data_IF_509205143759
#
_entry.id   IF_509205143759
#
_cell.length_a   1.000
_cell.length_b   1.000
_cell.length_c   1.000
_cell.angle_alpha   90.00
_cell.angle_beta   90.00
_cell.angle_gamma   90.00
#
_symmetry.space_group_name_H-M   'P 1'
#
loop_
_entity.id
_entity.type
_entity.pdbx_description
1 polymer ?
#
# COMPACT_ATOMS: atom_id res chain seq x y z
N UNK A 1 4.63 19.00 40.97
CA UNK A 1 5.48 17.72 41.46
C UNK A 1 4.39 16.23 41.48
N UNK A 2 4.23 15.84 40.87
CA UNK A 2 3.89 14.30 40.92
C UNK A 2 4.95 13.42 39.71
N UNK A 3 5.28 12.39 39.58
CA UNK A 3 6.61 11.85 39.71
C UNK A 3 6.70 11.54 38.29
N UNK A 4 8.17 11.52 37.54
CA UNK A 4 9.05 11.09 36.84
C UNK A 4 8.99 9.55 36.93
N UNK A 5 8.57 8.78 37.17
CA UNK A 5 8.99 7.68 37.14
C UNK A 5 8.53 6.15 36.13
N UNK A 6 7.72 6.73 35.10
CA UNK A 6 7.23 5.43 34.08
C UNK A 6 7.46 5.86 32.79
N UNK A 7 8.62 6.36 32.48
CA UNK A 7 9.09 6.66 31.06
C UNK A 7 10.31 5.40 31.13
N UNK A 8 10.32 4.41 31.11
CA UNK A 8 11.17 3.49 31.06
C UNK A 8 10.89 2.77 29.38
N UNK A 9 12.45 3.12 29.14
CA UNK A 9 13.38 2.44 27.92
C UNK A 9 12.50 2.77 26.38
N UNK A 10 13.20 3.87 25.79
CA UNK A 10 13.59 4.11 24.26
C UNK A 10 13.02 5.16 23.90
N UNK A 11 12.92 6.34 24.41
CA UNK A 11 12.10 7.60 23.62
C UNK A 11 13.46 8.21 23.35
N UNK A 12 13.72 8.62 22.29
CA UNK A 12 14.38 9.70 22.13
C UNK A 12 13.71 11.19 21.80
N UNK A 13 14.01 11.89 22.64
CA UNK A 13 13.14 13.27 22.87
C UNK A 13 13.74 14.25 21.78
N UNK A 14 13.33 14.55 21.10
CA UNK A 14 14.12 15.71 20.21
C UNK A 14 13.36 17.09 20.80
N UNK A 15 14.12 17.98 21.18
CA UNK A 15 13.79 19.76 21.40
C UNK A 15 13.68 20.44 20.36
N UNK A 16 12.84 21.37 20.04
CA UNK A 16 13.12 22.50 18.91
C UNK A 16 13.82 23.86 18.92
N UNK A 17 14.28 23.70 20.14
CA UNK A 17 15.44 25.05 20.26
C UNK A 17 16.33 24.52 20.12
N UNK A 18 16.98 23.50 19.77
CA UNK A 18 18.00 23.13 19.47
C UNK A 18 18.40 22.93 17.89
N UNK A 19 17.31 22.93 16.92
CA UNK A 19 17.39 23.56 15.34
C UNK A 19 17.97 24.83 15.56
N UNK A 20 19.20 24.86 15.31
CA UNK A 20 20.41 26.07 14.45
C UNK A 20 19.72 26.11 13.46
N UNK A 21 19.87 27.17 12.43
CA UNK A 21 19.29 27.87 11.29
C UNK A 21 19.93 27.35 10.14
N UNK A 22 20.73 25.97 10.22
CA UNK A 22 21.72 25.69 9.22
C UNK A 22 21.77 24.07 8.87
N UNK A 23 20.90 23.39 7.92
CA UNK A 23 21.33 21.85 7.29
C UNK A 23 20.41 21.09 7.98
N UNK A 24 19.14 20.79 7.98
CA UNK A 24 18.36 19.88 7.93
C UNK A 24 18.51 18.82 6.89
N UNK A 25 19.27 17.72 6.86
CA UNK A 25 19.95 17.19 5.50
C UNK A 25 19.08 15.48 6.07
N UNK A 26 17.92 14.58 5.36
CA UNK A 26 17.52 13.83 5.53
C UNK A 26 19.03 12.75 5.38
N UNK A 27 18.90 11.61 5.86
CA UNK A 27 20.24 10.82 5.47
C UNK A 27 20.37 10.10 4.49
N UNK A 28 20.03 10.49 3.06
CA UNK A 28 19.88 10.11 1.67
C UNK A 28 20.11 11.37 0.94
N UNK A 29 19.76 12.56 1.19
CA UNK A 29 20.23 13.85 0.66
C UNK A 29 19.06 14.10 -0.21
N UNK A 30 17.99 14.19 -0.29
CA UNK A 30 16.63 14.20 -0.86
C UNK A 30 15.85 15.06 -0.35
N UNK A 31 15.18 16.18 -1.26
CA UNK A 31 14.57 17.25 -0.61
C UNK A 31 13.42 17.23 -0.85
N UNK A 32 12.39 16.82 0.05
CA UNK A 32 10.99 16.74 0.29
C UNK A 32 10.28 17.29 0.98
N UNK A 33 9.03 18.42 0.33
CA UNK A 33 8.80 19.11 1.68
C UNK A 33 8.12 18.49 2.94
N UNK A 34 8.32 18.60 4.15
CA UNK A 34 8.29 18.28 5.19
C UNK A 34 7.25 19.29 5.85
N UNK A 35 6.55 18.90 6.75
CA UNK A 35 5.40 19.49 7.40
C UNK A 35 5.72 20.63 8.18
N UNK A 36 7.09 20.70 8.07
CA UNK A 36 7.94 22.02 8.31
C UNK A 36 7.51 23.14 7.11
N UNK A 37 7.78 23.04 6.22
CA UNK A 37 7.03 24.49 4.45
C UNK A 37 6.13 24.56 5.33
N UNK A 38 4.95 23.36 5.26
CA UNK A 38 3.83 24.21 5.60
C UNK A 38 3.76 24.59 6.71
N UNK A 39 4.05 24.28 8.04
CA UNK A 39 4.40 25.67 9.39
C UNK A 39 5.30 26.67 9.12
N UNK A 40 6.27 26.49 7.87
CA UNK A 40 6.90 27.42 8.04
C UNK A 40 6.35 28.78 7.08
N UNK A 41 5.49 28.50 5.98
CA UNK A 41 4.38 29.28 5.05
C UNK A 41 3.41 30.26 5.93
N UNK A 42 3.02 28.94 7.06
CA UNK A 42 1.74 29.61 7.73
C UNK A 42 2.75 30.46 8.73
N UNK A 43 3.41 30.38 9.43
CA UNK A 43 4.10 31.05 10.57
C UNK A 43 3.97 32.56 10.41
N UNK A 44 4.77 32.55 8.60
CA UNK A 44 5.15 34.18 7.99
C UNK A 44 3.62 34.89 8.07
N UNK A 45 2.63 34.78 8.23
CA UNK A 45 1.09 35.64 8.02
C UNK A 45 0.60 35.38 9.40
N UNK A 46 0.33 34.96 10.03
CA UNK A 46 -0.86 34.58 11.13
C UNK A 46 0.33 34.35 12.47
N UNK A 47 -0.85 35.12 13.70
CA UNK A 47 -0.65 35.13 15.20
C UNK A 47 -0.86 33.46 15.62
N UNK A 48 0.16 33.47 16.82
CA UNK A 48 -0.07 32.13 17.52
C UNK A 48 -1.39 31.21 17.97
N UNK A 49 -2.42 32.08 18.08
CA UNK A 49 -3.46 31.41 18.10
C UNK A 49 -3.89 31.09 16.80
N UNK A 50 -4.01 31.85 15.76
CA UNK A 50 -4.35 31.02 14.19
C UNK A 50 -3.57 29.87 13.54
N UNK A 51 -2.60 29.68 14.29
CA UNK A 51 -1.86 28.59 13.98
C UNK A 51 -2.41 27.46 14.37
N UNK A 52 -2.58 27.62 15.60
CA UNK A 52 -3.22 26.47 16.52
C UNK A 52 -4.74 26.14 16.04
N UNK A 53 -5.41 26.57 15.48
CA UNK A 53 -6.85 26.69 14.83
C UNK A 53 -6.68 26.50 13.69
N UNK A 54 -5.81 26.79 13.20
CA UNK A 54 -5.41 26.09 11.36
C UNK A 54 -5.03 24.45 11.59
N UNK A 55 -4.40 24.40 12.88
CA UNK A 55 -3.88 23.26 12.79
C UNK A 55 -5.51 21.85 13.59
N UNK A 56 -6.20 22.46 13.80
CA UNK A 56 -6.93 21.84 14.47
C UNK A 56 -8.54 22.06 14.48
N UNK A 57 -8.90 21.77 13.00
CA UNK A 57 -10.26 21.96 12.48
C UNK A 57 -11.30 21.65 13.25
N UNK A 58 -11.27 21.28 14.01
CA UNK A 58 -12.67 21.18 15.65
C UNK A 58 -12.22 21.26 17.00
N UNK A 59 -12.79 22.47 17.77
CA UNK A 59 -12.52 22.89 18.81
C UNK A 59 -11.98 23.07 19.94
N UNK A 60 -11.65 24.20 20.87
CA UNK A 60 -10.61 24.70 21.51
C UNK A 60 -11.06 24.94 22.98
N UNK A 61 -11.52 23.08 23.12
CA UNK A 61 -11.25 23.30 24.70
C UNK A 61 -11.10 21.64 25.11
N UNK A 62 -10.14 21.69 25.09
CA UNK A 62 -9.13 20.00 26.03
C UNK A 62 -8.10 20.98 26.95
N UNK A 63 -7.84 20.21 27.94
CA UNK A 63 -7.24 20.23 28.99
C UNK A 63 -5.58 19.82 28.55
N UNK A 64 -4.83 20.35 28.81
CA UNK A 64 -2.76 20.86 28.49
C UNK A 64 -2.24 19.50 28.64
N UNK A 65 -3.08 18.07 28.80
CA UNK A 65 -2.48 16.76 28.32
C UNK A 65 -3.45 15.25 27.96
N UNK A 66 -4.05 15.76 27.22
CA UNK A 66 -4.60 14.64 26.42
C UNK A 66 -3.97 14.67 25.15
N UNK A 67 -4.01 13.39 24.35
CA UNK A 67 -3.35 13.07 22.61
C UNK A 67 -4.54 13.79 22.03
N UNK A 68 -3.77 14.67 21.29
CA UNK A 68 -4.38 15.09 20.19
C UNK A 68 -4.48 13.83 19.13
N UNK A 69 -5.20 13.56 17.98
CA UNK A 69 -4.98 12.40 16.83
C UNK A 69 -4.97 13.43 15.67
N UNK A 70 -4.21 13.61 15.10
CA UNK A 70 -3.66 13.87 13.03
C UNK A 70 -5.28 13.19 12.71
N UNK A 71 -6.15 14.17 12.11
CA UNK A 71 -7.53 13.66 11.58
C UNK A 71 -6.67 13.17 9.99
N UNK A 72 -5.62 13.90 9.68
CA UNK A 72 -4.91 13.33 8.58
C UNK A 72 -4.25 12.44 8.52
N UNK A 73 -3.91 11.92 9.42
CA UNK A 73 -2.49 10.91 9.69
C UNK A 73 -2.60 9.67 10.40
N UNK A 74 -3.49 9.92 11.39
CA UNK A 74 -3.97 8.69 12.11
C UNK A 74 -3.12 8.69 13.23
N UNK A 75 -1.79 9.34 13.53
CA UNK A 75 -1.24 9.79 14.91
C UNK A 75 -1.69 10.74 16.10
N UNK A 76 -1.23 9.98 17.01
CA UNK A 76 -1.61 10.65 18.10
C UNK A 76 0.02 11.43 18.66
N UNK A 77 -0.34 12.76 18.41
CA UNK A 77 0.30 14.14 18.60
C UNK A 77 0.55 14.26 19.84
N UNK A 78 1.18 15.71 20.54
CA UNK A 78 0.94 16.25 22.00
C UNK A 78 1.64 17.58 21.37
N UNK A 79 0.87 18.37 22.31
CA UNK A 79 1.41 20.00 22.14
C UNK A 79 1.18 20.58 23.66
N UNK A 80 2.40 20.68 24.00
CA UNK A 80 2.68 21.32 24.89
C UNK A 80 3.20 22.32 25.24
N UNK A 81 2.99 23.63 25.93
CA UNK A 81 3.65 24.85 26.27
C UNK A 81 4.38 24.76 27.48
N UNK A 82 5.86 25.29 27.30
CA UNK A 82 6.61 25.51 28.28
C UNK A 82 7.59 27.02 28.09
N UNK A 83 7.26 27.48 29.18
CA UNK A 83 7.94 29.31 29.24
C UNK A 83 7.67 29.92 28.13
N UNK A 84 6.54 29.72 27.09
CA UNK A 84 5.71 30.58 25.89
C UNK A 84 6.89 30.06 24.60
N UNK A 85 7.20 28.61 25.01
CA UNK A 85 7.67 27.63 23.82
C UNK A 85 6.86 26.51 23.82
N UNK A 86 6.03 26.43 22.35
CA UNK A 86 5.18 25.45 22.22
C UNK A 86 6.27 24.07 21.69
N UNK A 87 6.12 22.68 22.45
CA UNK A 87 6.79 21.92 22.00
C UNK A 87 5.32 20.74 21.05
N UNK A 88 6.05 20.13 20.36
CA UNK A 88 5.53 19.56 19.46
C UNK A 88 6.20 17.49 19.64
N UNK A 89 5.26 17.33 19.86
CA UNK A 89 5.57 15.72 20.13
C UNK A 89 4.96 14.70 19.47
N UNK A 90 5.33 14.09 18.27
CA UNK A 90 5.02 13.13 17.55
C UNK A 90 5.54 11.92 18.17
N UNK A 91 3.86 10.54 18.22
CA UNK A 91 4.62 8.92 18.53
C UNK A 91 5.31 8.58 17.78
N UNK A 92 6.65 8.16 16.96
CA UNK A 92 6.75 7.31 16.36
C UNK A 92 6.24 5.72 17.07
N UNK A 93 5.25 5.48 15.64
CA UNK A 93 4.81 4.37 15.46
C UNK A 93 6.08 3.30 15.27
N UNK A 94 6.71 2.29 16.06
CA UNK A 94 7.64 1.43 15.91
C UNK A 94 6.72 0.82 15.27
N UNK A 95 7.95 1.06 13.53
CA UNK A 95 6.82 -0.46 12.38
C UNK A 95 6.90 -1.89 13.37
N UNK A 96 5.45 -2.01 13.00
CA UNK A 96 4.56 -3.65 13.33
C UNK A 96 5.39 -3.96 12.72
N UNK A 97 5.69 -5.25 13.94
CA UNK A 97 6.46 -6.76 13.04
C UNK A 97 5.78 -7.04 11.46
N UNK A 98 7.24 -7.47 11.07
CA UNK A 98 6.79 -7.41 9.21
C UNK A 98 5.91 -8.97 8.49
N UNK A 99 4.88 -8.10 8.10
CA UNK A 99 3.94 -9.32 7.68
C UNK A 99 4.31 -9.92 6.43
N UNK A 100 5.69 -9.66 5.95
CA UNK A 100 6.24 -10.15 4.41
C UNK A 100 7.55 -9.58 4.66
N UNK A 101 8.51 -10.04 4.40
CA UNK A 101 9.67 -10.00 4.18
C UNK A 101 10.08 -10.57 2.74
N UNK A 102 10.93 -9.68 2.14
CA UNK A 102 11.47 -10.50 0.97
C UNK A 102 12.87 -10.28 0.91
N UNK A 103 13.73 -10.73 0.66
CA UNK A 103 15.20 -11.07 1.45
C UNK A 103 15.99 -11.39 -0.01
N UNK A 104 17.26 -11.08 -0.66
CA UNK A 104 18.33 -10.78 -1.22
C UNK A 104 17.24 -11.82 -2.54
N UNK A 105 16.31 -11.72 -3.09
CA UNK A 105 15.42 -12.37 -3.56
C UNK A 105 15.57 -12.28 -5.63
N UNK A 106 16.38 -13.47 -5.83
CA UNK A 106 16.66 -13.33 -7.62
C UNK A 106 15.93 -14.64 -8.32
N UNK A 107 15.24 -14.25 -9.22
CA UNK A 107 14.62 -15.23 -10.16
C UNK A 107 15.07 -15.43 -11.20
N UNK A 108 15.35 -16.36 -11.80
CA UNK A 108 16.77 -16.78 -13.26
C UNK A 108 15.55 -17.99 -13.64
N UNK A 109 15.08 -17.39 -14.93
CA UNK A 109 14.05 -18.68 -15.88
C UNK A 109 15.25 -19.22 -16.90
N UNK A 110 14.76 -20.40 -17.27
CA UNK A 110 15.79 -21.72 -18.15
C UNK A 110 14.65 -21.82 -19.08
N UNK A 111 15.35 -21.00 -20.26
CA UNK A 111 14.54 -20.75 -21.69
C UNK A 111 15.19 -22.07 -22.62
N UNK A 112 14.62 -22.30 -23.73
CA UNK A 112 15.63 -22.80 -24.82
C UNK A 112 16.27 -21.73 -25.56
N UNK A 113 16.30 -20.34 -25.26
CA UNK A 113 17.14 -19.78 -25.86
C UNK A 113 18.20 -19.34 -25.17
N UNK A 114 18.34 -19.63 -23.75
CA UNK A 114 19.09 -19.20 -22.47
C UNK A 114 18.71 -18.67 -21.25
N UNK A 115 19.26 -18.44 -20.15
CA UNK A 115 19.12 -17.89 -18.86
C UNK A 115 18.23 -16.42 -18.82
N UNK A 116 16.93 -16.82 -18.47
CA UNK A 116 16.38 -14.86 -18.26
C UNK A 116 16.36 -14.58 -16.85
N UNK A 117 17.28 -13.25 -16.44
CA UNK A 117 16.82 -12.90 -15.34
C UNK A 117 15.61 -11.94 -14.90
N UNK A 118 14.62 -12.78 -14.19
CA UNK A 118 13.41 -11.79 -14.06
C UNK A 118 13.64 -11.15 -13.14
N UNK A 119 13.99 -11.38 -11.97
CA UNK A 119 14.23 -10.70 -10.98
C UNK A 119 15.72 -10.53 -10.22
N UNK A 120 16.27 -9.60 -10.02
CA UNK A 120 17.45 -9.79 -9.33
C UNK A 120 17.30 -8.75 -7.94
N UNK A 121 17.98 -9.36 -7.05
CA UNK A 121 18.31 -9.27 -5.65
C UNK A 121 17.43 -7.97 -5.06
N UNK A 122 15.71 -8.42 -5.53
CA UNK A 122 14.64 -7.79 -4.13
C UNK A 122 14.91 -8.43 -2.58
N UNK A 123 14.59 -6.62 -2.22
CA UNK A 123 15.05 -6.34 -0.75
C UNK A 123 13.32 -5.79 -0.85
N UNK A 124 12.58 -5.72 0.08
CA UNK A 124 11.08 -5.38 0.29
C UNK A 124 10.35 -6.06 1.59
N UNK A 125 10.08 -5.09 2.96
CA UNK A 125 9.56 -5.78 3.76
C UNK A 125 8.17 -4.84 4.06
N UNK A 126 7.07 -5.47 4.34
CA UNK A 126 5.62 -4.99 4.33
C UNK A 126 5.29 -5.15 5.67
N UNK A 127 4.76 -4.38 6.09
CA UNK A 127 4.57 -3.87 7.38
C UNK A 127 2.99 -4.45 7.37
N UNK A 128 2.46 -4.94 8.64
CA UNK A 128 1.37 -5.35 8.67
C UNK A 128 -0.16 -4.27 8.74
N UNK A 129 -1.30 -4.28 7.77
CA UNK A 129 -1.83 -3.28 7.79
C UNK A 129 -1.32 -2.06 6.40
N UNK A 130 -0.52 -2.47 5.76
CA UNK A 130 0.31 -1.45 5.04
C UNK A 130 -0.59 -1.78 3.35
N UNK A 131 -0.86 -0.97 2.84
CA UNK A 131 -1.21 -1.26 1.02
C UNK A 131 -0.11 -0.85 0.27
N UNK A 132 0.77 -1.05 0.02
CA UNK A 132 1.76 -1.55 -1.15
C UNK A 132 1.42 -1.70 -2.12
N UNK A 133 1.74 -0.53 -3.38
CA UNK A 133 1.62 -0.82 -4.85
C UNK A 133 3.13 -0.81 -5.02
N UNK A 134 3.16 -2.15 -6.03
CA UNK A 134 4.32 -2.42 -7.31
C UNK A 134 3.78 -1.57 -8.56
N UNK A 135 5.02 -0.71 -9.34
CA UNK A 135 4.43 -0.36 -10.36
C UNK A 135 5.76 -0.55 -11.49
N UNK A 136 5.57 -0.58 -12.33
CA UNK A 136 6.51 -1.01 -13.21
C UNK A 136 6.16 -1.25 -15.04
N UNK A 137 7.27 -0.70 -15.91
CA UNK A 137 7.09 -1.21 -17.25
C UNK A 137 6.19 -2.80 -17.33
N UNK A 138 5.97 -2.62 -18.67
CA UNK A 138 5.24 -4.43 -18.82
C UNK A 138 6.68 -5.44 -18.81
N UNK A 139 6.94 -6.72 -18.20
CA UNK A 139 7.52 -7.07 -18.18
C UNK A 139 9.07 -7.24 -17.44
N UNK A 140 8.62 -6.21 -16.26
CA UNK A 140 9.93 -5.79 -15.55
C UNK A 140 9.92 -7.00 -14.09
N UNK A 141 9.10 -7.96 -14.12
CA UNK A 141 8.87 -9.03 -13.25
C UNK A 141 7.82 -9.08 -11.80
N UNK A 142 7.20 -8.11 -12.01
CA UNK A 142 5.88 -7.73 -11.25
C UNK A 142 5.06 -8.75 -10.73
N UNK A 143 4.73 -9.27 -11.82
CA UNK A 143 3.56 -10.63 -11.56
C UNK A 143 4.58 -12.10 -11.00
N UNK A 144 5.41 -11.82 -11.66
CA UNK A 144 6.72 -12.78 -11.17
C UNK A 144 6.88 -12.48 -9.98
N UNK A 145 7.18 -11.45 -8.79
CA UNK A 145 7.36 -11.70 -7.71
C UNK A 145 5.89 -11.82 -6.66
N UNK A 146 4.89 -11.84 -7.65
CA UNK A 146 3.53 -11.30 -6.96
C UNK A 146 3.53 -12.96 -6.57
N UNK A 147 3.93 -14.05 -7.60
CA UNK A 147 3.98 -15.30 -7.77
C UNK A 147 4.88 -16.29 -6.60
N UNK A 148 6.43 -15.46 -6.49
CA UNK A 148 6.86 -15.68 -5.55
C UNK A 148 6.19 -15.67 -4.20
N UNK A 149 5.96 -14.88 -3.97
CA UNK A 149 4.90 -14.25 -2.72
C UNK A 149 4.11 -15.03 -2.25
N UNK A 150 3.14 -15.13 -2.92
CA UNK A 150 1.96 -16.59 -3.46
C UNK A 150 2.87 -17.82 -2.84
N UNK A 151 4.14 -17.90 -3.27
CA UNK A 151 4.57 -19.24 -2.90
C UNK A 151 4.46 -20.59 -4.16
N UNK A 152 3.73 -19.87 -5.39
CA UNK A 152 3.27 -20.47 -6.74
C UNK A 152 4.67 -20.81 -7.48
N UNK A 153 5.80 -20.04 -7.26
CA UNK A 153 7.20 -20.24 -7.99
C UNK A 153 8.30 -20.51 -6.61
N UNK A 154 9.34 -20.85 -6.96
CA UNK A 154 10.14 -20.61 -5.59
C UNK A 154 11.57 -19.53 -6.25
N UNK A 155 11.79 -19.01 -5.44
CA UNK A 155 13.11 -17.79 -5.96
C UNK A 155 14.70 -19.10 -6.35
N UNK A 156 15.10 -17.81 -7.04
CA UNK A 156 16.50 -19.15 -7.67
C UNK A 156 17.61 -19.00 -6.43
N UNK A 157 17.47 -17.45 -5.72
CA UNK A 157 18.18 -17.07 -4.92
C UNK A 157 17.66 -15.96 -4.03
N UNK A 158 18.01 -16.25 -2.41
CA UNK A 158 17.33 -15.39 -1.24
C UNK A 158 15.98 -16.32 -1.24
N UNK A 159 15.06 -15.43 -0.08
CA UNK A 159 14.39 -16.64 0.40
C UNK A 159 12.99 -15.38 1.01
N UNK A 160 11.61 -15.69 0.85
CA UNK A 160 10.51 -15.06 1.46
C UNK A 160 10.04 -15.99 2.41
N UNK A 161 9.58 -14.62 3.55
CA UNK A 161 9.18 -15.04 4.51
C UNK A 161 7.74 -14.39 4.89
N UNK A 162 6.84 -15.05 5.07
CA UNK A 162 5.43 -14.22 5.51
C UNK A 162 4.99 -14.54 7.24
N UNK A 163 4.60 -13.61 8.06
CA UNK A 163 4.66 -14.19 9.61
C UNK A 163 5.29 -15.06 10.36
N UNK A 164 7.13 -14.32 9.84
CA UNK A 164 7.50 -14.86 10.34
C UNK A 164 8.30 -16.79 9.78
N UNK A 165 6.92 -17.18 9.26
CA UNK A 165 7.57 -18.12 8.57
C UNK A 165 8.16 -18.24 7.02
N UNK A 166 8.84 -19.11 6.86
CA UNK A 166 9.74 -19.50 5.30
C UNK A 166 8.76 -19.24 4.46
N UNK A 167 8.32 -19.05 3.60
CA UNK A 167 7.19 -19.60 2.21
C UNK A 167 7.66 -20.19 1.36
N UNK A 168 7.49 -21.67 1.19
CA UNK A 168 8.10 -22.88 0.78
C UNK A 168 7.07 -23.23 -0.17
N UNK A 169 6.05 -22.59 -0.64
CA UNK A 169 4.51 -23.03 -1.41
C UNK A 169 3.42 -22.11 -0.99
N UNK A 170 2.19 -22.51 -1.70
CA UNK A 170 0.85 -22.03 -1.77
C UNK A 170 0.15 -21.87 0.08
N UNK A 171 0.07 -21.35 0.43
CA UNK A 171 -0.66 -21.16 1.53
C UNK A 171 -2.58 -20.04 1.28
N UNK A 172 -3.48 -20.66 2.32
CA UNK A 172 -4.44 -19.40 2.73
C UNK A 172 -4.32 -18.50 2.98
N UNK A 173 -3.13 -18.21 3.95
CA UNK A 173 -2.71 -17.07 4.20
C UNK A 173 -2.73 -15.54 3.40
N UNK A 174 -1.92 -16.43 1.95
CA UNK A 174 -1.75 -15.41 1.09
C UNK A 174 -2.69 -15.72 -0.53
N UNK A 175 -3.72 -14.86 -0.41
CA UNK A 175 -4.75 -15.17 -1.51
C UNK A 175 -4.30 -13.98 -2.84
N UNK A 176 -4.42 -14.57 -3.96
CA UNK A 176 -4.16 -14.20 -5.26
C UNK A 176 -5.72 -13.53 -6.09
N UNK A 177 -5.90 -12.06 -6.12
CA UNK A 177 -6.65 -11.85 -7.20
C UNK A 177 -5.47 -11.82 -8.84
N UNK A 178 -6.27 -12.32 -9.44
CA UNK A 178 -5.71 -11.88 -10.95
C UNK A 178 -6.53 -11.45 -11.94
N UNK A 179 -6.15 -10.85 -12.96
CA UNK A 179 -6.91 -9.93 -13.69
C UNK A 179 -8.05 -10.22 -14.46
N UNK A 180 -7.73 -12.10 -14.93
CA UNK A 180 -9.12 -12.60 -15.29
C UNK A 180 -9.32 -13.37 -14.01
N UNK A 181 -10.27 -13.24 -13.48
CA UNK A 181 -10.55 -13.08 -12.17
C UNK A 181 -10.85 -14.57 -11.41
N UNK A 182 -10.37 -15.58 -12.31
CA UNK A 182 -10.09 -17.39 -12.04
C UNK A 182 -11.34 -17.62 -11.14
N UNK A 183 -12.62 -17.65 -11.94
CA UNK A 183 -14.10 -17.66 -11.07
C UNK A 183 -14.46 -19.16 -11.73
N UNK A 184 -14.82 -20.03 -11.01
CA UNK A 184 -15.59 -21.25 -11.81
C UNK A 184 -16.40 -20.90 -12.37
N UNK A 185 -16.43 -20.80 -13.96
CA UNK A 185 -18.14 -20.75 -14.79
C UNK A 185 -18.80 -21.46 -14.69
N UNK A 186 -19.03 -22.88 -14.09
CA UNK A 186 -20.13 -23.81 -13.91
C UNK A 186 -20.52 -23.52 -12.15
N UNK A 187 -19.90 -22.71 -11.65
CA UNK A 187 -20.18 -22.02 -10.17
C UNK A 187 -21.20 -20.92 -10.04
N UNK A 188 -22.08 -20.51 -9.36
CA UNK A 188 -22.79 -19.13 -9.17
C UNK A 188 -21.75 -18.54 -8.49
N UNK A 189 -22.34 -17.19 -8.69
CA UNK A 189 -21.24 -16.26 -7.96
C UNK A 189 -21.53 -16.22 -6.26
N UNK A 190 -22.03 -16.43 -5.76
CA UNK A 190 -22.30 -16.98 -4.42
C UNK A 190 -21.44 -18.20 -3.95
N UNK A 191 -21.37 -19.48 -4.97
CA UNK A 191 -20.91 -20.45 -4.64
C UNK A 191 -19.34 -20.56 -4.71
N UNK A 192 -18.99 -19.14 -5.93
CA UNK A 192 -17.82 -19.22 -6.17
C UNK A 192 -17.28 -18.46 -4.86
N UNK A 193 -17.48 -17.26 -4.22
CA UNK A 193 -17.27 -16.78 -2.92
C UNK A 193 -17.03 -18.25 -1.81
N UNK A 194 -17.91 -18.96 -1.36
CA UNK A 194 -18.07 -19.74 -0.54
C UNK A 194 -17.17 -20.62 -1.03
N UNK A 195 -16.31 -21.02 -2.34
CA UNK A 195 -15.55 -22.15 -2.55
C UNK A 195 -14.43 -22.42 -1.68
N UNK A 196 -13.89 -21.07 -1.07
CA UNK A 196 -12.44 -21.67 -0.18
C UNK A 196 -13.02 -21.71 1.02
N UNK A 197 -14.15 -21.07 1.54
CA UNK A 197 -14.50 -22.06 2.71
C UNK A 197 -14.92 -23.31 3.16
N UNK A 198 -15.74 -24.05 1.41
CA UNK A 198 -15.81 -25.08 1.72
C UNK A 198 -14.81 -25.77 2.07
N UNK A 199 -13.40 -25.42 1.04
CA UNK A 199 -12.44 -26.07 0.90
C UNK A 199 -12.06 -26.50 2.68
N UNK A 200 -11.75 -25.08 3.27
CA UNK A 200 -11.54 -25.29 5.13
C UNK A 200 -12.86 -25.98 5.68
N UNK A 201 -13.88 -26.54 5.12
CA UNK A 201 -14.92 -27.26 5.51
C UNK A 201 -15.75 -26.22 6.73
N UNK A 202 -15.34 -25.23 6.62
CA UNK A 202 -16.82 -24.36 7.20
C UNK A 202 -17.92 -25.10 6.82
N UNK A 203 -19.16 -24.48 8.40
CA UNK A 203 -20.41 -24.77 8.21
C UNK A 203 -21.28 -24.50 7.25
N UNK A 204 -21.78 -24.57 6.36
CA UNK A 204 -22.67 -24.19 5.36
C UNK A 204 -23.35 -22.99 5.90
N UNK A 205 -24.25 -22.87 6.89
CA UNK A 205 -24.87 -21.86 7.27
C UNK A 205 -24.30 -20.43 7.28
N UNK A 206 -22.74 -20.29 8.46
CA UNK A 206 -21.96 -19.71 8.30
C UNK A 206 -21.14 -19.44 7.06
N UNK A 207 -20.74 -20.04 6.47
CA UNK A 207 -20.37 -20.09 5.09
C UNK A 207 -21.19 -19.18 4.07
N UNK A 208 -22.19 -18.96 3.84
CA UNK A 208 -23.38 -18.89 3.40
C UNK A 208 -23.75 -17.39 3.56
N UNK A 209 -23.66 -17.24 5.00
CA UNK A 209 -23.79 -15.99 5.35
C UNK A 209 -22.04 -14.66 5.24
N UNK A 210 -21.29 -15.03 5.31
CA UNK A 210 -20.16 -14.51 5.14
C UNK A 210 -19.95 -14.30 3.66
N UNK A 211 -20.27 -15.35 2.79
CA UNK A 211 -20.13 -14.68 1.32
C UNK A 211 -21.03 -13.91 1.12
N UNK A 212 -21.98 -13.75 2.04
CA UNK A 212 -23.65 -12.66 1.18
C UNK A 212 -22.62 -11.16 2.02
N UNK A 213 -22.37 -11.22 3.15
CA UNK A 213 -21.42 -10.24 3.90
C UNK A 213 -20.90 -9.30 3.23
N UNK A 214 -19.68 -10.29 2.29
CA UNK A 214 -18.74 -9.97 1.42
C UNK A 214 -19.23 -9.45 -0.05
N UNK A 215 -19.92 -10.37 -0.12
CA UNK A 215 -20.57 -9.63 -1.40
C UNK A 215 -20.93 -8.45 -1.23
N UNK A 216 -21.92 -8.05 -0.01
CA UNK A 216 -22.72 -6.61 0.07
C UNK A 216 -21.30 -5.55 -0.12
N UNK A 217 -20.24 -6.01 0.70
CA UNK A 217 -19.29 -5.41 1.11
C UNK A 217 -18.91 -4.44 -0.48
N UNK A 218 -18.34 -6.04 -1.51
CA UNK A 218 -18.14 -5.24 -2.83
C UNK A 218 -18.97 -4.44 -3.52
N UNK A 219 -19.99 -4.56 -2.94
CA UNK A 219 -21.12 -3.24 -3.60
C UNK A 219 -21.74 -4.52 -4.61
N UNK A 220 -21.98 -5.65 -4.50
CA UNK A 220 -22.51 -6.65 -5.45
C UNK A 220 -23.99 -6.90 -5.23
N UNK A 221 -24.98 -6.68 -5.75
CA UNK A 221 -26.29 -6.41 -5.78
C UNK A 221 -26.76 -7.78 -5.59
N UNK A 222 -27.71 -8.12 -4.98
CA UNK A 222 -28.42 -9.45 -4.31
C UNK A 222 -28.96 -9.95 -4.95
N UNK A 223 -29.65 -9.38 -5.87
CA UNK A 223 -30.12 -9.96 -7.52
C UNK A 223 -29.03 -11.23 -8.35
N UNK A 224 -27.81 -10.98 -8.02
CA UNK A 224 -26.69 -11.35 -9.23
C UNK A 224 -26.15 -12.73 -7.96
N UNK A 225 -26.35 -12.87 -6.91
CA UNK A 225 -25.48 -13.98 -6.30
C UNK A 225 -26.11 -15.32 -6.80
N UNK A 226 -26.99 -15.61 -7.40
CA UNK A 226 -27.62 -16.79 -7.97
C UNK A 226 -27.28 -16.89 -9.43
N UNK A 227 -26.78 -15.66 -10.06
CA UNK A 227 -26.63 -15.31 -11.29
C UNK A 227 -24.71 -16.55 -11.69
N UNK A 228 -24.60 -17.01 -13.05
CA UNK A 228 -23.33 -17.71 -13.23
C UNK A 228 -22.55 -16.57 -13.80
N UNK A 229 -21.14 -16.70 -13.69
CA UNK A 229 -20.08 -16.04 -13.97
C UNK A 229 -20.50 -14.98 -15.96
N UNK A 230 -20.99 -15.88 -16.23
CA UNK A 230 -21.26 -15.58 -17.90
C UNK A 230 -21.80 -14.67 -18.14
N UNK A 231 -22.83 -14.55 -17.40
CA UNK A 231 -24.07 -13.14 -17.04
C UNK A 231 -23.42 -11.84 -16.18
N UNK A 232 -22.04 -11.93 -15.96
CA UNK A 232 -21.87 -10.79 -15.01
C UNK A 232 -20.72 -9.98 -16.37
N UNK A 233 -20.86 -8.91 -15.70
CA UNK A 233 -20.02 -7.71 -16.45
C UNK A 233 -18.74 -7.79 -15.75
N UNK A 234 -17.32 -7.13 -16.95
CA UNK A 234 -16.29 -7.33 -16.43
C UNK A 234 -15.87 -6.73 -14.87
N UNK A 235 -16.59 -5.82 -14.52
CA UNK A 235 -16.65 -5.03 -13.24
C UNK A 235 -17.25 -6.14 -12.32
N UNK A 236 -18.33 -6.48 -12.68
CA UNK A 236 -19.05 -7.37 -11.64
C UNK A 236 -18.28 -9.05 -10.91
N UNK A 237 -17.47 -9.08 -12.62
CA UNK A 237 -16.69 -10.68 -12.23
C UNK A 237 -15.17 -10.38 -10.95
N UNK A 238 -15.06 -8.97 -11.00
CA UNK A 238 -14.03 -8.54 -10.50
C UNK A 238 -14.30 -7.89 -8.73
N UNK A 239 -15.42 -7.80 -8.60
CA UNK A 239 -15.94 -7.52 -7.45
C UNK A 239 -16.07 -9.21 -6.39
N UNK A 240 -17.01 -10.13 -7.22
CA UNK A 240 -16.73 -11.73 -7.46
C UNK A 240 -15.75 -11.80 -6.67
N UNK A 241 -14.59 -12.25 -7.63
CA UNK A 241 -13.19 -12.15 -7.21
C UNK A 241 -12.45 -11.50 -5.73
N UNK A 242 -12.61 -10.24 -5.85
CA UNK A 242 -12.29 -9.51 -4.92
C UNK A 242 -12.94 -10.08 -3.44
N UNK A 243 -14.26 -10.39 -3.59
CA UNK A 243 -15.05 -11.24 -2.45
C UNK A 243 -14.71 -12.42 -2.12
N UNK A 244 -14.21 -13.60 -3.01
CA UNK A 244 -14.12 -14.50 -3.38
C UNK A 244 -12.65 -14.48 -2.25
N UNK A 245 -11.77 -13.41 -2.57
CA UNK A 245 -10.58 -13.65 -1.67
C UNK A 245 -10.54 -12.87 -0.57
N UNK A 246 -11.70 -11.99 -0.23
CA UNK A 246 -11.44 -11.36 1.27
C UNK A 246 -12.19 -12.27 2.87
N UNK A 247 -13.37 -13.22 1.59
CA UNK A 247 -13.78 -13.59 2.37
C UNK A 247 -12.96 -15.20 3.24
N UNK A 248 -11.79 -15.41 3.33
CA UNK A 248 -10.93 -16.69 3.49
C UNK A 248 -10.53 -15.60 4.85
N UNK A 249 -9.93 -14.10 4.56
CA UNK A 249 -9.68 -13.38 5.65
C UNK A 249 -7.87 -13.59 5.75
N UNK A 250 -7.89 -13.50 4.32
CA UNK A 250 -6.17 -13.54 3.88
C UNK A 250 -5.36 -12.25 5.17
N UNK A 251 -3.89 -13.32 5.81
CA UNK A 251 -3.36 -12.22 5.89
C UNK A 251 -2.29 -11.20 5.47
N UNK A 252 -2.07 -12.03 4.07
CA UNK A 252 -2.01 -10.28 2.75
C UNK A 252 -2.77 -11.02 1.44
N UNK A 253 -3.36 -9.64 0.85
CA UNK A 253 -4.64 -10.10 -0.29
C UNK A 253 -3.13 -9.79 -1.13
N UNK A 254 -2.57 -10.25 -2.36
CA UNK A 254 -2.24 -10.02 -3.54
C UNK A 254 -2.68 -10.42 -4.76
N UNK A 255 -2.87 -8.94 -5.43
CA UNK A 255 -3.24 -8.47 -6.20
C UNK A 255 -2.39 -8.07 -7.56
N UNK A 256 -2.56 -8.96 -8.87
CA UNK A 256 -2.07 -8.62 -10.06
C UNK A 256 -2.65 -8.11 -11.13
N UNK A 257 -2.60 -6.52 -11.51
CA UNK A 257 -3.55 -5.94 -11.81
C UNK A 257 -4.71 -5.87 -12.55
N UNK A 258 -5.24 -5.65 -11.15
CA UNK A 258 -6.86 -6.00 -11.31
C UNK A 258 -8.24 -5.13 -11.52
N UNK A 259 -7.99 -4.32 -12.48
CA UNK A 259 -7.97 -3.20 -13.01
C UNK A 259 -7.93 -2.85 -14.47
N UNK A 260 -6.87 -4.28 -15.05
CA UNK A 260 -6.62 -3.37 -16.29
C UNK A 260 -7.78 -3.25 -17.56
N UNK A 261 -8.65 -4.62 -17.56
CA UNK A 261 -9.40 -4.98 -17.93
C UNK A 261 -10.79 -4.27 -17.75
N UNK A 262 -11.04 -3.32 -17.38
CA UNK A 262 -12.24 -2.87 -16.87
C UNK A 262 -12.22 -1.09 -17.39
N UNK A 263 -13.59 -0.73 -17.69
CA UNK A 263 -13.89 0.67 -17.75
C UNK A 263 -13.36 1.70 -16.99
N UNK A 264 -13.57 3.04 -17.51
CA UNK A 264 -13.21 4.48 -16.34
C UNK A 264 -14.33 4.09 -15.34
N UNK A 265 -15.31 4.16 -15.66
CA UNK A 265 -16.30 4.73 -14.56
C UNK A 265 -16.00 3.40 -13.78
N UNK A 266 -16.28 2.05 -14.44
CA UNK A 266 -16.27 0.88 -13.16
C UNK A 266 -15.09 0.84 -12.41
N UNK A 267 -13.59 1.45 -13.40
CA UNK A 267 -12.68 0.84 -12.31
C UNK A 267 -12.45 2.44 -11.15
N UNK A 268 -13.52 3.61 -11.40
CA UNK A 268 -13.14 4.36 -10.51
C UNK A 268 -13.90 4.05 -9.14
N UNK A 269 -15.24 3.44 -9.55
CA UNK A 269 -15.89 3.10 -8.41
C UNK A 269 -14.96 1.75 -7.27
N UNK A 270 -14.53 0.80 -8.62
CA UNK A 270 -13.60 -0.55 -8.01
C UNK A 270 -12.50 0.16 -6.75
N UNK A 271 -11.93 1.36 -7.28
CA UNK A 271 -10.96 1.91 -6.67
C UNK A 271 -11.33 2.50 -5.54
N UNK A 272 -12.65 3.14 -5.33
CA UNK A 272 -13.08 3.59 -4.20
C UNK A 272 -13.81 2.38 -2.86
N UNK A 273 -14.21 1.46 -3.56
CA UNK A 273 -14.50 0.27 -2.48
C UNK A 273 -13.38 -0.17 -1.75
N UNK A 274 -12.10 -0.48 -2.96
CA UNK A 274 -11.07 -1.12 -2.42
C UNK A 274 -10.53 -0.40 -1.25
N UNK A 275 -10.45 1.01 -1.25
CA UNK A 275 -10.01 2.32 -0.15
C UNK A 275 -10.68 1.75 0.72
N UNK A 276 -12.35 1.95 0.68
CA UNK A 276 -13.66 1.84 1.77
C UNK A 276 -13.13 0.60 2.48
N UNK A 277 -12.86 -0.84 1.51
CA UNK A 277 -12.75 -1.78 2.58
C UNK A 277 -11.73 -2.12 3.55
N UNK A 278 -10.61 -1.51 2.55
CA UNK A 278 -8.75 -1.26 3.16
C UNK A 278 -9.19 -0.58 4.61
N UNK A 279 -9.99 0.43 4.49
CA UNK A 279 -9.82 1.85 5.78
C UNK A 279 -10.65 0.75 6.85
N UNK A 280 -11.82 0.15 6.40
CA UNK A 280 -12.28 -0.68 6.89
C UNK A 280 -11.63 -2.33 8.12
N UNK A 281 -10.82 -2.38 7.36
CA UNK A 281 -10.29 -4.03 7.61
C UNK A 281 -8.68 -4.03 7.95
N UNK A 282 -8.29 -2.73 7.46
CA UNK A 282 -6.84 -2.74 7.87
C UNK A 282 -5.69 -4.27 7.22
N UNK A 283 -6.50 -4.53 6.16
CA UNK A 283 -5.63 -5.68 5.93
C UNK A 283 -4.42 -5.53 5.24
N UNK A 284 -3.22 -6.55 4.93
CA UNK A 284 -2.19 -5.92 4.19
C UNK A 284 -2.55 -6.26 2.59
N UNK A 285 -2.04 -5.57 1.74
CA UNK A 285 -2.42 -5.97 0.47
C UNK A 285 -1.41 -4.85 -0.48
N UNK A 286 -0.75 -6.25 -1.51
CA UNK A 286 0.36 -5.90 -2.23
C UNK A 286 -0.25 -6.03 -3.70
N UNK A 287 -0.10 -4.43 -4.23
CA UNK A 287 -1.30 -4.70 -5.35
C UNK A 287 0.02 -3.81 -6.73
N UNK A 288 -0.11 -5.12 -7.80
CA UNK A 288 0.71 -4.46 -8.97
C UNK A 288 -0.33 -3.51 -9.90
N UNK A 289 0.24 -2.98 -10.45
CA UNK A 289 -0.04 -2.12 -11.63
C UNK A 289 1.14 -1.35 -12.14
N UNK A 290 0.47 -1.04 -13.58
CA UNK A 290 1.13 -0.48 -14.71
C UNK A 290 1.21 1.46 -14.65
N UNK A 291 -0.21 1.42 -13.62
CA UNK A 291 -0.27 2.70 -13.75
C UNK A 291 0.27 3.71 -12.63
N UNK A 292 1.10 4.53 -12.68
CA UNK A 292 1.39 5.62 -11.18
C UNK A 292 0.26 5.93 -10.52
N UNK A 293 -1.04 6.33 -10.85
CA UNK A 293 -2.50 6.96 -10.78
C UNK A 293 -3.11 5.95 -9.38
N UNK A 294 -2.90 4.69 -9.79
CA UNK A 294 -3.72 4.15 -9.31
C UNK A 294 -2.95 3.79 -7.74
N UNK A 295 -1.67 3.81 -7.95
CA UNK A 295 -0.74 3.29 -7.00
C UNK A 295 -0.69 4.23 -5.90
N UNK A 296 -0.86 5.57 -6.42
CA UNK A 296 -0.81 6.72 -5.32
C UNK A 296 -2.11 7.01 -5.00
N UNK A 297 -3.23 6.53 -5.25
CA UNK A 297 -4.46 6.78 -4.92
C UNK A 297 -4.68 5.42 -3.54
N UNK A 298 -4.50 4.54 -4.08
CA UNK A 298 -4.28 2.87 -3.48
C UNK A 298 -3.60 3.02 -2.05
N UNK A 299 -2.05 2.81 -2.48
CA UNK A 299 -1.33 2.71 -1.54
C UNK A 299 -0.55 4.07 -0.63
N UNK A 300 -0.31 2.91 0.78
CA UNK A 300 0.61 3.93 1.55
C UNK A 300 2.04 4.05 1.05
N UNK A 301 2.65 2.93 -0.18
CA UNK A 301 3.73 2.84 -0.51
C UNK A 301 3.83 2.40 -1.62
N UNK A 302 4.68 3.10 -2.83
CA UNK A 302 4.25 2.92 -4.48
C UNK A 302 6.32 2.30 -4.55
N UNK A 303 6.09 1.43 -5.05
CA UNK A 303 7.52 0.71 -5.46
C UNK A 303 7.67 0.72 -6.43
N UNK A 304 9.27 1.48 -7.02
CA UNK A 304 9.24 1.20 -8.48
C UNK A 304 9.72 0.04 -8.89
N UNK A 305 9.55 -0.64 -10.06
CA UNK A 305 10.44 -1.56 -10.71
C UNK A 305 10.98 -1.10 -12.34
N UNK A 306 12.59 -1.25 -11.74
CA UNK A 306 13.00 -1.05 -13.20
C UNK A 306 12.96 -2.52 -14.11
N UNK A 307 13.39 -2.15 -15.58
CA UNK A 307 13.01 -3.30 -16.21
C UNK A 307 15.10 -3.82 -16.81
N UNK A 308 14.62 -5.02 -17.07
CA UNK A 308 15.92 -5.63 -17.41
C UNK A 308 17.33 -5.75 -16.59
N UNK A 309 17.66 -6.59 -15.29
CA UNK A 309 16.80 -7.16 -14.54
C UNK A 309 15.63 -6.29 -13.98
N UNK A 310 14.18 -7.24 -13.45
CA UNK A 310 13.57 -6.81 -12.31
C UNK A 310 14.09 -6.43 -11.45
N UNK A 311 14.36 -4.69 -10.74
CA UNK A 311 14.76 -4.82 -9.80
C UNK A 311 14.34 -3.51 -9.02
N UNK A 312 13.79 -3.60 -7.54
CA UNK A 312 13.26 -1.72 -7.16
C UNK A 312 14.12 -1.03 -7.59
N UNK A 313 13.46 -0.11 -7.95
CA UNK A 313 14.50 1.36 -8.46
C UNK A 313 14.59 2.19 -7.34
N UNK A 314 13.43 2.64 -6.65
CA UNK A 314 12.53 3.16 -5.56
C UNK A 314 11.58 3.06 -5.19
N UNK A 315 11.37 3.86 -3.94
CA UNK A 315 10.52 3.58 -3.35
C UNK A 315 9.88 5.01 -2.24
N UNK A 316 8.69 5.23 -2.59
CA UNK A 316 7.65 6.38 -2.50
C UNK A 316 7.07 6.24 -1.22
N UNK A 317 7.26 6.66 -0.27
CA UNK A 317 5.79 7.17 1.17
C UNK A 317 4.98 8.00 0.24
N UNK A 318 3.47 7.73 0.18
CA UNK A 318 2.15 7.90 0.17
C UNK A 318 1.44 8.70 1.40
N UNK A 319 1.89 9.93 2.01
CA UNK A 319 1.37 10.26 3.19
C UNK A 319 -0.25 11.60 2.64
N UNK A 320 -0.96 11.00 2.11
CA UNK A 320 -2.33 11.96 1.51
C UNK A 320 -3.20 11.12 2.27
N UNK A 321 -4.28 11.72 3.34
CA UNK A 321 -5.69 10.38 4.10
C UNK A 321 -6.49 9.46 2.91
N UNK A 322 -6.57 8.98 3.11
CA UNK A 322 -7.79 8.16 2.41
C UNK A 322 -9.67 8.70 3.26
N UNK A 323 -10.40 8.84 1.96
CA UNK A 323 -10.32 8.23 0.97
C UNK A 323 -10.12 9.72 0.00
N UNK A 324 -9.24 9.20 -0.73
CA UNK A 324 -8.36 9.80 -2.05
C UNK A 324 -9.36 9.75 -3.16
N UNK A 325 -9.18 10.95 -4.27
CA UNK A 325 -10.08 11.20 -5.20
C UNK A 325 -8.71 11.43 -6.31
N UNK A 326 -8.93 10.64 -7.59
CA UNK A 326 -8.06 11.21 -9.13
C UNK A 326 -8.03 13.05 -8.95
N UNK A 327 -8.79 13.50 -8.76
CA UNK A 327 -9.37 14.89 -8.97
C UNK A 327 -8.26 16.26 -7.91
N UNK A 328 -8.02 15.20 -6.77
CA UNK A 328 -7.39 16.06 -5.72
C UNK A 328 -5.51 16.24 -5.82
N UNK A 329 -5.28 17.75 -5.46
CA UNK A 329 -4.26 18.15 -6.19
C UNK A 329 -3.39 17.40 -5.52
N UNK A 330 -3.01 16.81 -3.91
CA UNK A 330 -1.97 16.10 -3.28
C UNK A 330 -1.87 14.84 -4.31
N UNK A 331 -2.64 14.06 -4.79
CA UNK A 331 -2.79 13.03 -5.81
C UNK A 331 -1.94 13.27 -7.06
N UNK A 332 -2.40 14.04 -7.66
CA UNK A 332 -1.96 14.74 -8.98
C UNK A 332 -0.48 15.16 -8.73
N UNK A 333 -0.02 16.02 -7.76
CA UNK A 333 1.19 16.05 -7.45
C UNK A 333 2.28 15.04 -7.40
N UNK A 334 1.59 14.19 -6.35
CA UNK A 334 2.26 12.52 -5.97
C UNK A 334 2.38 11.75 -7.30
N UNK A 335 1.69 11.88 -7.96
CA UNK A 335 1.58 10.80 -9.33
C UNK A 335 2.36 11.92 -10.36
N UNK A 336 2.67 12.54 -10.45
CA UNK A 336 3.14 13.64 -11.60
C UNK A 336 4.75 13.20 -10.91
N UNK A 337 5.20 13.60 -9.65
CA UNK A 337 6.76 13.38 -9.45
C UNK A 337 7.06 12.13 -9.47
N UNK A 338 6.50 11.27 -9.45
CA UNK A 338 7.09 9.93 -9.18
C UNK A 338 7.09 9.30 -10.81
N UNK A 339 5.87 10.08 -11.98
CA UNK A 339 6.27 9.52 -12.94
C UNK A 339 7.14 10.44 -13.80
N UNK A 340 7.45 11.53 -13.67
CA UNK A 340 8.67 12.68 -13.78
C UNK A 340 9.91 11.63 -13.83
N UNK A 341 10.03 10.93 -12.17
CA UNK A 341 11.57 10.71 -11.94
C UNK A 341 11.29 9.30 -12.68
N UNK A 342 10.78 8.61 -12.59
CA UNK A 342 10.28 7.49 -13.34
C UNK A 342 11.06 7.58 -14.96
N UNK A 343 11.05 8.49 -15.66
CA UNK A 343 11.04 9.18 -17.41
C UNK A 343 12.37 9.66 -17.22
N UNK A 344 12.44 10.61 -16.43
CA UNK A 344 14.28 11.36 -16.75
C UNK A 344 14.92 10.40 -16.67
N UNK A 345 14.81 8.62 -15.71
CA UNK A 345 15.72 8.07 -15.69
C UNK A 345 15.47 6.75 -16.26
N UNK A 346 14.93 6.31 -17.54
CA UNK A 346 14.17 5.37 -18.34
C UNK A 346 15.22 5.91 -19.50
N UNK A 347 14.78 7.94 -20.22
CA UNK A 347 15.90 8.71 -21.21
C UNK A 347 17.25 8.20 -20.77
N UNK A 348 17.89 8.35 -19.67
CA UNK A 348 19.04 8.18 -19.40
C UNK A 348 19.45 6.41 -19.36
N UNK A 349 18.93 5.65 -19.06
CA UNK A 349 19.15 4.55 -19.38
C UNK A 349 18.98 3.81 -21.02
N UNK A 350 18.00 4.25 -21.61
CA UNK A 350 17.98 4.15 -22.97
C UNK A 350 19.65 5.71 -23.55
N UNK A 351 19.86 6.31 -22.60
CA UNK A 351 21.01 6.81 -23.38
C UNK A 351 22.03 6.13 -23.58
N UNK A 352 22.44 5.29 -22.31
CA UNK A 352 23.14 4.36 -21.63
C UNK A 352 23.34 3.23 -22.48
N UNK A 353 22.33 2.40 -23.43
CA UNK A 353 22.30 1.32 -23.86
C UNK A 353 22.43 1.85 -25.13
N UNK A 354 21.87 2.82 -25.96
CA UNK A 354 22.29 3.72 -27.44
C UNK A 354 24.28 3.56 -27.34
N UNK A 355 24.83 4.17 -26.18
CA UNK A 355 26.05 4.56 -26.16
C UNK A 355 27.04 3.05 -26.10
N UNK A 356 26.57 2.01 -25.49
CA UNK A 356 26.89 0.62 -25.47
C UNK A 356 26.85 0.45 -26.89
N UNK A 357 25.57 0.09 -27.51
CA UNK A 357 25.26 -0.45 -28.59
C UNK A 357 26.04 0.19 -30.05
N UNK A 358 26.35 1.50 -29.76
CA UNK A 358 27.72 1.88 -31.03
C UNK A 358 29.10 1.80 -30.57
N UNK A 359 30.00 1.29 -29.65
CA UNK A 359 30.90 0.70 -29.32
C UNK A 359 30.89 -0.94 -29.95
#
# INVERSE_FOLDING_TARGET
MIKEERLGQSEELIKLDELKPHRVVDLRGAVCPHPLNVIRETMRSLKDKEILQALCDHEPTAKENTPRFCKRRGYPFWVIEKKGVWHIFIQKIEKSQPRLQVVNVSKVFKTNYGKVTALDNINLTIHEGEFVCIVGPSGCGKSTLLNLIAGLDKPTQGEIWSNGNRVTGPGSDRVVVFQEGALFPWLTVIENVEFGLKILKVNPKIRRTLAVDYLKLVGLDEKFHNSFIHQLSGGMKQRVAIARALVMEPAILLMDEPFAALDVHTRETLQQELQNIWSESHKTIVFVTHNVQEAVLLGDRVIVFAKNPGRIKAEYEIDIPRPRRADDPEVFLNTKWITDDIREEMEELERKVEEVAYR
#
